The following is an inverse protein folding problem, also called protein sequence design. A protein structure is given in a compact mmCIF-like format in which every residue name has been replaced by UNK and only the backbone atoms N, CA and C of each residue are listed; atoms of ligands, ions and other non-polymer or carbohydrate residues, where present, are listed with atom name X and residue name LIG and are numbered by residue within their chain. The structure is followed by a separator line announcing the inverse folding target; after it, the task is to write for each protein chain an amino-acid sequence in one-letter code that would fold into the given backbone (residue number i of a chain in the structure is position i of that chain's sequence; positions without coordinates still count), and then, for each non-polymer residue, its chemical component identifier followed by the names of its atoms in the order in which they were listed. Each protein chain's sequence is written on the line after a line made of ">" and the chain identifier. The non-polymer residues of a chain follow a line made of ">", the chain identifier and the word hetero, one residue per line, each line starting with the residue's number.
data_IF_607863164577
#
_entry.id   IF_607863164577
#
_cell.length_a   1.000
_cell.length_b   1.000
_cell.length_c   1.000
_cell.angle_alpha   90.00
_cell.angle_beta   90.00
_cell.angle_gamma   90.00
#
_symmetry.space_group_name_H-M   'P 1'
#
loop_
_entity.id
_entity.type
_entity.pdbx_description
1 polymer ?
#
# COMPACT_ATOMS: atom_id res chain seq x y z
N UNK A 1 8.52 18.83 -17.33
CA UNK A 1 9.08 17.56 -17.29
C UNK A 1 9.09 17.48 -16.19
N UNK A 2 8.78 16.78 -15.10
CA UNK A 2 9.41 16.57 -13.97
C UNK A 2 10.73 15.84 -13.88
N UNK A 3 11.94 15.89 -13.02
CA UNK A 3 13.39 15.35 -12.94
C UNK A 3 12.30 13.75 -12.48
N UNK A 4 12.86 12.59 -13.29
CA UNK A 4 12.71 11.34 -12.33
C UNK A 4 14.31 10.94 -11.88
N UNK A 5 15.13 12.04 -12.06
CA UNK A 5 16.35 11.19 -11.38
C UNK A 5 16.20 11.14 -9.80
N UNK A 6 15.74 12.12 -9.13
CA UNK A 6 15.81 11.82 -7.55
C UNK A 6 15.26 10.51 -7.09
N UNK A 7 14.16 10.12 -7.56
CA UNK A 7 13.14 8.76 -7.53
C UNK A 7 14.38 7.79 -7.83
N UNK A 8 15.26 7.97 -8.44
CA UNK A 8 16.08 7.03 -8.98
C UNK A 8 16.95 6.49 -7.79
N UNK A 9 17.82 8.03 -7.41
CA UNK A 9 18.69 7.76 -6.57
C UNK A 9 18.45 7.59 -5.13
N UNK A 10 16.92 7.48 -4.74
CA UNK A 10 16.42 7.37 -3.46
C UNK A 10 16.31 5.77 -3.62
N UNK A 11 15.79 5.22 -4.72
CA UNK A 11 15.70 3.83 -4.85
C UNK A 11 16.89 2.72 -4.67
N UNK A 12 17.93 3.58 -5.56
CA UNK A 12 19.16 2.79 -5.29
C UNK A 12 20.02 2.54 -3.93
N UNK A 13 19.84 3.67 -3.27
CA UNK A 13 20.13 3.75 -1.57
C UNK A 13 19.65 3.06 -1.17
N UNK A 14 18.38 3.13 -1.03
CA UNK A 14 17.29 1.45 -0.95
C UNK A 14 17.69 0.12 -0.19
N UNK A 15 18.09 0.15 -1.89
CA UNK A 15 18.43 -1.31 -2.75
C UNK A 15 19.85 -1.70 -2.11
N UNK A 16 20.72 -0.68 -1.55
CA UNK A 16 22.19 -0.92 -1.64
C UNK A 16 22.38 -1.25 -0.14
N UNK A 17 21.31 -0.70 0.46
CA UNK A 17 20.99 -1.45 2.05
C UNK A 17 20.89 -2.45 2.48
N UNK A 18 19.92 -3.43 1.05
CA UNK A 18 19.60 -4.20 1.67
C UNK A 18 20.25 -5.61 0.92
N UNK A 19 21.25 -5.31 0.77
CA UNK A 19 22.91 -6.05 -0.32
C UNK A 19 23.07 -7.19 0.04
N UNK A 20 22.90 -7.33 1.90
CA UNK A 20 23.60 -8.68 2.68
C UNK A 20 23.10 -9.53 2.76
N UNK A 21 21.98 -10.21 2.35
CA UNK A 21 21.28 -11.36 2.84
C UNK A 21 20.62 -11.95 1.77
N UNK A 22 20.94 -12.83 0.91
CA UNK A 22 20.40 -13.67 0.18
C UNK A 22 19.26 -13.65 -0.64
N UNK A 23 19.32 -12.78 -1.53
CA UNK A 23 18.23 -12.65 -3.04
C UNK A 23 19.40 -12.71 -4.08
N UNK A 24 18.89 -14.24 -4.87
CA UNK A 24 19.41 -14.61 -6.13
C UNK A 24 19.22 -13.70 -7.07
N UNK A 25 20.05 -12.92 -7.94
CA UNK A 25 20.69 -12.38 -8.94
C UNK A 25 19.41 -12.16 -10.21
N UNK A 26 18.73 -13.72 -10.17
CA UNK A 26 18.04 -13.77 -11.25
C UNK A 26 16.41 -13.13 -11.09
N UNK A 27 16.49 -12.71 -10.06
CA UNK A 27 14.88 -11.74 -9.42
C UNK A 27 15.42 -10.42 -9.43
N UNK A 28 16.41 -9.72 -9.27
CA UNK A 28 16.35 -8.43 -9.56
C UNK A 28 16.49 -7.94 -11.17
N UNK A 29 17.09 -8.66 -11.90
CA UNK A 29 16.88 -8.36 -13.55
C UNK A 29 15.43 -8.77 -13.90
N UNK A 30 14.40 -9.00 -13.31
CA UNK A 30 13.09 -9.50 -13.89
C UNK A 30 12.43 -7.99 -13.10
N UNK A 31 12.73 -7.67 -11.57
CA UNK A 31 12.27 -6.59 -11.54
C UNK A 31 12.93 -5.22 -11.91
N UNK A 32 13.59 -5.28 -12.38
CA UNK A 32 14.13 -4.32 -13.25
C UNK A 32 13.49 -4.26 -14.45
N UNK A 33 13.14 -5.48 -15.16
CA UNK A 33 12.30 -5.25 -16.50
C UNK A 33 11.24 -5.22 -16.00
N UNK A 34 9.95 -5.38 -15.13
CA UNK A 34 8.69 -4.98 -14.85
C UNK A 34 8.91 -3.64 -14.40
N UNK A 35 9.90 -3.42 -13.99
CA UNK A 35 9.54 -1.73 -13.76
C UNK A 35 10.02 -0.98 -14.64
N UNK A 36 10.53 -1.39 -16.05
CA UNK A 36 10.79 -0.82 -17.05
C UNK A 36 9.53 -0.92 -17.90
N UNK A 37 8.71 -2.08 -18.42
CA UNK A 37 7.58 -2.28 -19.43
C UNK A 37 6.73 -2.04 -18.73
N UNK A 38 6.33 -1.20 -17.69
CA UNK A 38 4.52 -1.16 -17.25
C UNK A 38 3.93 -1.97 -17.18
N UNK A 39 4.29 -3.30 -17.22
CA UNK A 39 3.17 -4.72 -17.10
C UNK A 39 2.73 -4.23 -15.34
N UNK A 40 1.78 -3.42 -15.15
CA UNK A 40 1.06 -3.40 -13.68
C UNK A 40 0.63 -4.75 -13.42
N UNK A 41 0.39 -5.07 -14.38
CA UNK A 41 -0.12 -7.07 -13.70
C UNK A 41 0.01 -7.70 -13.01
N UNK A 42 1.57 -7.92 -13.28
CA UNK A 42 2.41 -8.52 -12.93
C UNK A 42 3.27 -8.04 -11.41
N UNK A 43 2.76 -6.63 -10.98
CA UNK A 43 3.00 -6.52 -9.33
C UNK A 43 1.56 -7.21 -9.04
N UNK A 44 0.42 -6.74 -9.07
CA UNK A 44 -0.80 -7.47 -9.20
C UNK A 44 -0.67 -8.91 -8.45
N UNK A 45 -0.21 -9.67 -9.38
CA UNK A 45 -0.16 -11.40 -9.16
C UNK A 45 1.17 -11.40 -7.82
N UNK A 46 2.22 -10.67 -8.04
CA UNK A 46 2.73 -11.24 -6.62
C UNK A 46 2.81 -10.36 -5.80
N UNK A 47 2.07 -9.31 -5.31
CA UNK A 47 1.75 -9.09 -3.82
C UNK A 47 0.41 -9.56 -3.42
N UNK A 48 -0.25 -10.15 -4.43
CA UNK A 48 -1.52 -11.29 -4.15
C UNK A 48 -1.25 -12.63 -3.47
N UNK A 49 -0.22 -13.06 -3.91
CA UNK A 49 0.34 -14.53 -3.26
C UNK A 49 1.34 -14.96 -1.98
N UNK A 50 1.31 -13.96 -1.41
CA UNK A 50 2.37 -13.93 -0.04
C UNK A 50 1.62 -13.70 1.18
N UNK A 51 0.49 -13.09 1.17
CA UNK A 51 -0.23 -12.75 2.59
C UNK A 51 -1.31 -13.36 3.05
N UNK A 52 -1.18 -14.30 3.60
CA UNK A 52 -2.10 -15.24 4.57
C UNK A 52 -3.30 -14.58 5.02
N UNK A 53 -3.28 -13.68 4.85
CA UNK A 53 -4.47 -12.64 5.97
C UNK A 53 -5.12 -11.90 4.94
N UNK A 54 -5.51 -12.03 3.63
CA UNK A 54 -6.33 -11.88 2.79
C UNK A 54 -6.34 -9.84 1.82
N UNK A 55 -4.90 -9.65 2.95
CA UNK A 55 -4.77 -8.10 2.50
C UNK A 55 -4.42 -8.23 1.24
N UNK A 56 -5.34 -6.79 0.03
CA UNK A 56 -4.89 -6.82 -1.26
C UNK A 56 -3.86 -5.96 -1.13
N UNK A 57 -3.06 -5.32 -2.22
CA UNK A 57 -2.37 -4.60 -2.19
C UNK A 57 -2.35 -3.14 -1.53
N UNK A 58 -3.97 -2.78 -2.10
CA UNK A 58 -4.34 -1.47 -1.76
C UNK A 58 -4.08 -1.45 0.01
N UNK A 59 -4.43 -2.50 0.61
CA UNK A 59 -4.42 -2.73 2.04
C UNK A 59 -2.55 -2.46 2.44
N UNK A 60 -1.87 -3.26 1.93
CA UNK A 60 -0.75 -3.31 2.19
C UNK A 60 0.06 -1.51 1.66
N UNK A 61 -0.22 -0.71 0.72
CA UNK A 61 -0.42 0.56 0.31
C UNK A 61 -0.59 1.17 1.48
N UNK A 62 -2.09 1.04 1.53
CA UNK A 62 -2.32 1.79 2.57
C UNK A 62 -1.65 1.70 4.10
N UNK A 63 -1.41 0.86 4.85
CA UNK A 63 -0.88 0.24 5.78
C UNK A 63 0.42 0.87 6.05
N UNK A 64 1.26 1.30 4.98
CA UNK A 64 2.36 1.74 4.75
C UNK A 64 2.63 3.00 4.56
N UNK A 65 1.36 3.98 4.14
CA UNK A 65 1.52 5.44 3.87
C UNK A 65 2.03 5.47 2.49
N UNK A 66 1.87 5.20 1.55
CA UNK A 66 2.19 4.72 -0.05
C UNK A 66 1.51 5.24 -0.62
N UNK A 67 1.05 6.70 -0.85
CA UNK A 67 -0.19 7.98 -1.13
C UNK A 67 0.48 7.62 -2.95
N UNK A 68 1.03 7.33 -3.31
CA UNK A 68 1.47 7.11 -4.93
C UNK A 68 0.76 5.83 -5.65
N UNK A 69 1.07 5.01 -4.41
CA UNK A 69 0.75 3.77 -4.81
C UNK A 69 -0.84 3.46 -4.60
N UNK A 70 -1.46 3.99 -3.71
CA UNK A 70 -2.92 4.32 -2.96
C UNK A 70 -3.51 4.92 -3.99
N UNK A 71 -3.05 5.88 -4.72
CA UNK A 71 -4.11 6.82 -5.44
C UNK A 71 -3.68 6.49 -7.25
N UNK A 72 -2.64 5.09 -7.15
CA UNK A 72 -2.66 4.74 -8.72
C UNK A 72 -3.71 3.56 -8.75
N UNK A 73 -3.70 3.18 -7.51
CA UNK A 73 -4.65 1.77 -6.90
C UNK A 73 -5.94 2.28 -7.11
N UNK A 74 -6.53 3.30 -6.67
CA UNK A 74 -7.96 3.69 -6.37
C UNK A 74 -8.39 4.27 -7.32
N UNK A 75 -7.88 5.43 -8.40
CA UNK A 75 -7.85 5.46 -9.98
C UNK A 75 -8.06 4.20 -10.88
N UNK A 76 -7.11 2.94 -10.42
CA UNK A 76 -6.97 1.84 -11.26
C UNK A 76 -8.11 0.96 -11.31
N UNK A 77 -9.80 1.70 -10.33
CA UNK A 77 -11.13 0.62 -10.01
C UNK A 77 -10.00 -0.61 -9.18
N UNK A 78 -9.53 -0.55 -8.52
CA UNK A 78 -9.49 -1.42 -7.24
C UNK A 78 -10.73 -0.81 -6.22
N UNK A 79 -11.01 -2.28 -5.64
CA UNK A 79 -12.62 -2.06 -4.27
C UNK A 79 -11.24 -1.35 -3.29
N UNK A 80 -11.94 -0.15 -3.45
CA UNK A 80 -11.77 0.65 -2.45
C UNK A 80 -12.15 0.37 -0.90
N UNK A 81 -13.35 -0.53 -0.69
CA UNK A 81 -13.67 -0.58 0.41
C UNK A 81 -13.33 -2.35 0.72
N UNK A 82 -12.95 -2.98 0.02
CA UNK A 82 -12.70 -4.44 0.35
C UNK A 82 -12.04 -4.52 1.82
N UNK A 83 -12.72 -5.57 2.16
CA UNK A 83 -12.09 -6.59 3.62
C UNK A 83 -11.14 -6.96 3.43
N UNK A 84 -9.83 -7.21 4.17
CA UNK A 84 -8.93 -8.60 4.41
C UNK A 84 -9.98 -9.63 5.36
N UNK A 85 -8.98 -10.36 5.93
CA UNK A 85 -9.33 -11.85 7.06
C UNK A 85 -9.91 -10.83 8.09
N UNK A 86 -9.11 -9.43 8.31
CA UNK A 86 -9.35 -9.10 10.14
C UNK A 86 -11.15 -8.42 9.47
N UNK A 87 -11.37 -8.15 8.83
CA UNK A 87 -12.35 -7.18 8.40
C UNK A 87 -12.43 -5.74 8.40
N UNK A 88 -10.99 -5.87 8.22
CA UNK A 88 -9.96 -4.22 7.67
C UNK A 88 -10.11 -3.88 6.53
N UNK A 89 -10.46 -2.48 6.32
CA UNK A 89 -10.24 -1.62 5.16
C UNK A 89 -9.06 -1.56 4.77
N UNK A 90 -8.84 -1.24 3.76
CA UNK A 90 -7.84 0.10 3.62
C UNK A 90 -7.80 1.22 4.11
N UNK A 91 -8.80 1.66 4.49
CA UNK A 91 -8.60 3.19 5.29
C UNK A 91 -8.80 2.95 6.60
N UNK A 92 -9.08 1.77 7.17
CA UNK A 92 -8.41 1.04 8.93
C UNK A 92 -7.13 1.01 9.12
N UNK A 93 -6.34 0.38 7.60
CA UNK A 93 -5.27 0.36 8.15
C UNK A 93 -4.17 1.47 7.73
N UNK A 94 -4.29 3.01 6.83
CA UNK A 94 -3.99 3.69 7.18
C UNK A 94 -3.89 4.99 8.54
N UNK A 95 -5.64 4.62 9.21
CA UNK A 95 -6.06 5.53 10.46
C UNK A 95 -5.09 4.47 11.29
N UNK A 96 -4.94 3.88 11.08
CA UNK A 96 -4.39 2.87 12.55
C UNK A 96 -2.82 2.67 12.30
N UNK A 97 -2.38 3.68 12.19
CA UNK A 97 -0.76 3.83 11.31
C UNK A 97 -0.94 5.40 11.27
N UNK A 98 -1.59 6.48 11.55
CA UNK A 98 -1.46 7.69 11.30
C UNK A 98 -1.18 8.24 10.45
N UNK A 99 -1.59 7.32 8.73
CA UNK A 99 -0.87 8.38 7.84
C UNK A 99 -2.08 8.86 6.86
N UNK A 100 -1.88 10.12 8.20
CA UNK A 100 -3.04 11.07 7.52
C UNK A 100 -3.34 11.32 6.17
N UNK A 101 -2.07 11.74 5.29
CA UNK A 101 -2.30 11.86 3.68
C UNK A 101 -2.98 10.22 2.81
N UNK A 102 -2.66 9.58 3.26
CA UNK A 102 -3.10 8.76 2.59
C UNK A 102 -4.66 8.29 3.25
N UNK A 103 -4.92 8.75 4.29
CA UNK A 103 -6.36 8.23 4.57
C UNK A 103 -7.52 9.95 3.43
N UNK A 104 -6.41 10.77 3.97
CA UNK A 104 -7.06 12.11 2.80
C UNK A 104 -7.40 11.24 1.34
N UNK A 105 -6.09 10.53 0.68
CA UNK A 105 -6.62 10.47 -0.70
C UNK A 105 -7.81 9.14 -0.47
N UNK A 106 -8.04 8.23 0.34
CA UNK A 106 -8.69 7.63 0.59
C UNK A 106 -10.14 7.79 0.19
N UNK A 107 -10.43 8.95 1.51
CA UNK A 107 -11.79 9.89 1.87
C UNK A 107 -12.35 10.70 0.22
N UNK A 108 -10.93 11.03 -0.70
CA UNK A 108 -11.35 11.75 -1.98
C UNK A 108 -11.68 10.45 -2.67
N UNK A 109 -11.73 9.47 -2.77
CA UNK A 109 -12.04 8.42 -3.49
C UNK A 109 -13.21 7.69 -3.06
N UNK A 110 -13.68 8.38 -2.18
CA UNK A 110 -15.32 7.70 -2.03
C UNK A 110 -15.52 6.97 -1.19
N UNK A 111 -14.31 6.10 -0.33
CA UNK A 111 -14.63 5.25 1.12
C UNK A 111 -15.68 5.27 1.34
N UNK A 112 -16.25 3.99 2.05
CA UNK A 112 -17.20 4.07 2.95
C UNK A 112 -16.70 4.09 4.75
N UNK A 113 -16.59 5.14 5.44
CA UNK A 113 -16.23 5.49 6.68
C UNK A 113 -16.36 5.02 7.89
N UNK A 114 -18.00 4.49 7.98
CA UNK A 114 -18.66 3.97 8.99
C UNK A 114 -18.42 2.24 8.84
N UNK A 115 -17.82 1.32 8.03
CA UNK A 115 -17.42 0.40 8.27
C UNK A 115 -16.18 -0.18 8.85
N UNK A 116 -17.07 -1.64 9.70
CA UNK A 116 -16.51 -2.15 11.40
C UNK A 116 -15.76 -3.17 10.64
N UNK A 117 -14.61 -2.97 11.20
CA UNK A 117 -13.74 -4.46 11.59
C UNK A 117 -14.21 -5.62 12.37
N UNK A 118 -13.93 -7.01 11.89
CA UNK A 118 -14.02 -7.87 13.47
C UNK A 118 -14.32 -7.51 14.86
N UNK A 119 -13.84 -6.85 15.15
CA UNK A 119 -13.75 -5.94 16.45
C UNK A 119 -15.06 -5.08 16.52
N UNK A 120 -16.06 -4.68 15.51
CA UNK A 120 -16.56 -4.30 15.73
C UNK A 120 -16.25 -2.42 15.78
N UNK A 121 -14.86 -1.97 15.35
CA UNK A 121 -14.37 -0.64 15.45
C UNK A 121 -14.18 -0.34 13.60
N UNK A 122 -14.72 1.45 13.77
CA UNK A 122 -13.97 2.06 12.55
C UNK A 122 -12.53 2.41 12.34
N UNK A 123 -12.57 3.00 11.36
CA UNK A 123 -11.14 3.63 11.14
C UNK A 123 -10.87 4.66 12.19
N UNK A 124 -12.10 5.41 12.44
CA UNK A 124 -11.47 6.35 13.48
C UNK A 124 -11.66 5.77 15.00
N UNK A 125 -12.15 4.82 14.93
CA UNK A 125 -11.58 3.88 16.13
C UNK A 125 -10.23 3.40 16.69
N UNK A 126 -9.67 2.84 15.06
CA UNK A 126 -8.22 2.58 15.07
C UNK A 126 -7.64 3.50 15.14
N UNK A 127 -7.46 4.86 14.42
CA UNK A 127 -6.91 5.91 14.83
C UNK A 127 -6.47 5.95 16.39
N UNK A 128 -7.90 6.48 17.35
CA UNK A 128 -7.83 6.77 18.54
C UNK A 128 -6.91 5.82 19.54
N UNK A 129 -7.21 4.26 19.14
CA UNK A 129 -6.98 3.62 19.67
C UNK A 129 -5.21 3.34 20.09
N UNK A 130 -4.53 3.96 18.59
CA UNK A 130 -3.36 3.95 18.48
C UNK A 130 -2.70 5.53 18.69
N UNK A 131 -3.39 6.38 19.42
CA UNK A 131 -2.81 7.93 19.56
C UNK A 131 -3.12 8.37 18.42
N UNK A 132 -3.45 8.03 17.41
CA UNK A 132 -3.71 8.84 15.71
C UNK A 132 -4.69 10.32 16.10
N UNK A 133 -5.07 11.45 16.35
CA UNK A 133 -5.85 12.17 16.45
C UNK A 133 -6.62 12.96 15.38
N UNK A 134 -5.55 13.52 14.69
CA UNK A 134 -5.26 14.08 13.63
C UNK A 134 -5.88 13.73 12.09
#
# INVERSE_FOLDING_TARGET
>A
MSDKSGYFSMLSDTLRIKKNEEMSYENEEKLYDASLLGSFDEVKELVGKGANDGSTPLHNASENGHEKIVEFLSQSGAQIDIKNNNGSTPLHQASGNGHEKTVEILLQNGVTIDLRDNNGMTAMHRAIEKGHTK
#
